data_IF_596073417735
#
_entry.id   IF_596073417735
#
_cell.length_a   1.000
_cell.length_b   1.000
_cell.length_c   1.000
_cell.angle_alpha   90.00
_cell.angle_beta   90.00
_cell.angle_gamma   90.00
#
_symmetry.space_group_name_H-M   'P 1'
#
loop_
_entity.id
_entity.type
_entity.pdbx_description
1 polymer ?
#
# COMPACT_ATOMS: atom_id res chain seq x y z
N UNK A 1 30.23 -31.04 -50.84
CA UNK A 1 28.96 -32.13 -50.86
C UNK A 1 29.05 -31.97 -49.11
N UNK A 2 28.38 -30.74 -48.56
CA UNK A 2 27.20 -31.02 -47.92
C UNK A 2 27.29 -31.22 -46.28
N UNK A 3 27.76 -30.25 -45.60
CA UNK A 3 26.35 -29.84 -44.84
C UNK A 3 26.57 -30.48 -43.31
N UNK A 4 26.87 -29.84 -42.15
CA UNK A 4 25.99 -28.57 -41.54
C UNK A 4 25.50 -29.27 -40.25
N UNK A 5 26.35 -29.27 -38.95
CA UNK A 5 25.67 -29.43 -38.06
C UNK A 5 25.45 -27.81 -37.06
N UNK A 6 24.16 -27.10 -37.59
CA UNK A 6 24.62 -25.73 -36.95
C UNK A 6 24.22 -26.24 -35.29
N UNK A 7 25.20 -25.39 -34.68
CA UNK A 7 25.00 -25.09 -33.24
C UNK A 7 23.59 -24.78 -33.51
N UNK A 8 22.47 -25.12 -32.50
CA UNK A 8 21.26 -24.82 -32.11
C UNK A 8 21.58 -23.49 -30.90
N UNK A 9 21.81 -22.38 -31.51
CA UNK A 9 22.75 -21.36 -30.60
C UNK A 9 21.42 -21.32 -29.69
N UNK A 10 21.84 -21.11 -28.42
CA UNK A 10 21.24 -20.45 -27.12
C UNK A 10 20.58 -19.20 -28.32
N UNK A 11 18.94 -19.45 -27.78
CA UNK A 11 18.50 -18.16 -27.88
C UNK A 11 18.69 -17.79 -26.24
N UNK A 12 19.70 -16.89 -26.12
CA UNK A 12 20.38 -16.76 -25.10
C UNK A 12 18.96 -16.43 -23.96
N UNK A 13 19.41 -16.63 -22.75
CA UNK A 13 18.64 -15.87 -21.29
C UNK A 13 18.53 -14.25 -21.37
N UNK A 14 19.51 -13.74 -21.90
CA UNK A 14 19.91 -12.62 -22.20
C UNK A 14 18.67 -11.90 -22.85
N UNK A 15 18.25 -12.33 -24.13
CA UNK A 15 17.24 -12.02 -25.21
C UNK A 15 16.21 -12.18 -24.80
N UNK A 16 16.03 -13.16 -24.26
CA UNK A 16 14.55 -13.01 -22.91
C UNK A 16 14.64 -12.29 -22.17
N UNK A 17 15.42 -12.29 -21.57
CA UNK A 17 15.29 -11.33 -20.28
C UNK A 17 14.76 -10.15 -20.39
N UNK A 18 15.75 -9.48 -21.82
CA UNK A 18 15.69 -8.47 -22.30
C UNK A 18 14.58 -7.97 -23.03
N UNK A 19 14.05 -8.82 -23.54
CA UNK A 19 12.64 -8.58 -24.27
C UNK A 19 11.85 -8.94 -22.92
N UNK A 20 11.43 -9.96 -22.06
CA UNK A 20 10.46 -9.16 -20.92
C UNK A 20 10.95 -8.21 -20.39
N UNK A 21 11.83 -7.65 -19.87
CA UNK A 21 11.82 -6.23 -19.71
C UNK A 21 11.62 -5.16 -20.39
N UNK A 22 11.50 -5.14 -21.70
CA UNK A 22 11.40 -4.37 -22.48
C UNK A 22 9.53 -4.45 -22.57
N UNK A 23 8.75 -5.51 -22.63
CA UNK A 23 7.40 -5.86 -22.33
C UNK A 23 6.96 -5.40 -21.24
N UNK A 24 7.70 -5.59 -19.95
CA UNK A 24 7.35 -4.92 -19.00
C UNK A 24 7.55 -2.98 -19.10
N UNK A 25 8.12 -2.85 -19.01
CA UNK A 25 8.22 -1.39 -19.55
C UNK A 25 7.34 -0.24 -20.49
N UNK A 26 6.44 -1.66 -21.69
CA UNK A 26 5.61 -0.95 -22.49
C UNK A 26 4.29 -1.00 -22.14
N UNK A 27 4.08 -1.65 -20.77
CA UNK A 27 2.88 -1.69 -19.84
C UNK A 27 2.33 -0.23 -19.27
N UNK A 28 1.29 0.07 -19.16
CA UNK A 28 0.38 0.98 -17.62
C UNK A 28 1.10 1.11 -16.88
N UNK A 29 1.55 1.90 -15.75
CA UNK A 29 2.03 2.02 -14.86
C UNK A 29 1.41 1.18 -13.60
N UNK A 30 0.14 0.77 -13.85
CA UNK A 30 -0.98 0.34 -12.96
C UNK A 30 -0.74 -1.25 -13.40
N UNK A 31 -0.48 -1.97 -14.44
CA UNK A 31 -0.43 -2.97 -15.00
C UNK A 31 0.97 -3.69 -14.89
N UNK A 32 1.83 -2.99 -14.76
CA UNK A 32 3.47 -3.03 -14.15
C UNK A 32 3.35 -3.95 -13.26
N UNK A 33 2.73 -2.72 -12.29
CA UNK A 33 2.75 -2.81 -10.53
C UNK A 33 1.98 -4.35 -10.20
N UNK A 34 0.31 -4.53 -10.83
CA UNK A 34 -0.27 -5.64 -10.79
C UNK A 34 0.42 -6.74 -11.98
N UNK A 35 1.49 -6.45 -12.54
CA UNK A 35 1.90 -8.00 -12.86
C UNK A 35 3.11 -8.51 -11.78
N UNK A 36 3.96 -7.63 -10.96
CA UNK A 36 4.67 -7.41 -9.68
C UNK A 36 3.96 -8.21 -8.89
N UNK A 37 3.15 -7.49 -8.62
CA UNK A 37 2.22 -8.39 -7.14
C UNK A 37 1.36 -9.26 -7.87
N UNK A 38 1.35 -9.75 -8.70
CA UNK A 38 0.40 -11.17 -9.10
C UNK A 38 1.70 -12.17 -9.24
N UNK A 39 2.62 -12.23 -9.76
CA UNK A 39 3.82 -13.25 -9.59
C UNK A 39 4.34 -13.20 -8.41
N UNK A 40 4.69 -12.46 -7.67
CA UNK A 40 4.94 -12.80 -6.20
C UNK A 40 4.07 -13.39 -5.10
N UNK A 41 2.53 -13.13 -5.26
CA UNK A 41 1.28 -13.79 -4.37
C UNK A 41 1.27 -15.17 -5.36
N UNK A 42 1.76 -15.16 -6.35
CA UNK A 42 1.32 -16.71 -6.87
C UNK A 42 1.24 -17.85 -5.84
N UNK A 43 0.74 -18.99 -6.02
CA UNK A 43 0.38 -19.95 -4.96
C UNK A 43 0.25 -20.00 -3.40
N UNK A 44 0.43 -18.39 -3.15
CA UNK A 44 0.49 -18.07 -1.71
C UNK A 44 -1.11 -17.67 -0.71
N UNK A 45 -1.70 -18.31 0.14
CA UNK A 45 -2.82 -17.84 0.49
C UNK A 45 -2.84 -16.49 1.26
N UNK A 46 -1.52 -15.99 1.46
CA UNK A 46 -1.23 -14.51 2.03
C UNK A 46 0.60 -14.26 1.73
N UNK A 47 1.03 -13.27 1.54
CA UNK A 47 2.27 -13.04 1.10
C UNK A 47 2.51 -11.62 1.85
N UNK A 48 3.58 -11.17 2.70
CA UNK A 48 4.43 -9.84 2.61
C UNK A 48 4.58 -9.62 1.30
N UNK A 49 4.72 -8.27 1.76
CA UNK A 49 4.47 -7.27 0.09
C UNK A 49 6.10 -6.88 -0.07
N UNK A 50 7.11 -7.33 0.87
CA UNK A 50 8.50 -6.74 1.03
C UNK A 50 9.35 -6.65 -0.39
N UNK A 51 9.16 -8.06 -0.87
CA UNK A 51 9.98 -8.34 -2.01
C UNK A 51 9.11 -7.34 -2.87
N UNK A 52 8.24 -6.70 -3.01
CA UNK A 52 7.72 -6.07 -4.03
C UNK A 52 7.58 -4.29 -4.19
N UNK A 53 7.10 -4.16 -2.63
CA UNK A 53 7.22 -2.69 -2.13
C UNK A 53 9.25 -2.33 -2.12
N UNK A 54 10.11 -3.22 -2.21
CA UNK A 54 11.42 -2.57 -2.04
C UNK A 54 12.17 -2.94 -3.33
N UNK A 55 11.05 -3.66 -4.26
CA UNK A 55 11.54 -3.86 -5.83
C UNK A 55 11.88 -2.36 -6.27
N UNK A 56 12.76 -2.24 -7.05
CA UNK A 56 12.84 -0.46 -7.86
C UNK A 56 12.29 -0.35 -8.72
N UNK A 57 11.25 -1.15 -9.42
CA UNK A 57 10.56 -1.21 -10.09
C UNK A 57 8.95 -0.62 -9.26
N UNK A 58 8.89 -1.29 -8.34
CA UNK A 58 7.37 -0.91 -7.61
C UNK A 58 7.37 -0.13 -6.69
N UNK A 59 8.43 -0.08 -6.45
CA UNK A 59 8.70 1.39 -4.83
C UNK A 59 8.43 2.96 -6.09
N UNK A 60 8.51 2.78 -7.11
CA UNK A 60 8.81 3.70 -8.57
C UNK A 60 7.38 4.18 -8.43
N UNK A 61 6.60 2.85 -8.83
CA UNK A 61 5.26 2.89 -9.32
C UNK A 61 4.02 3.40 -8.40
N UNK A 62 4.47 2.61 -6.63
CA UNK A 62 3.52 2.18 -6.22
C UNK A 62 2.90 3.69 -5.14
N UNK A 63 3.86 5.10 -5.04
CA UNK A 63 3.72 6.35 -4.79
C UNK A 63 2.45 7.13 -6.05
N UNK A 64 2.57 6.98 -7.30
CA UNK A 64 2.31 7.78 -8.48
C UNK A 64 0.90 6.52 -8.11
N UNK A 65 0.10 5.75 -8.20
CA UNK A 65 -0.66 4.65 -8.21
C UNK A 65 -1.84 5.13 -7.11
N UNK A 66 -0.22 5.17 -5.99
CA UNK A 66 -1.41 5.24 -4.76
C UNK A 66 -2.19 6.77 -4.54
N UNK A 67 -1.41 7.75 -5.07
CA UNK A 67 -2.30 9.13 -4.85
C UNK A 67 -3.13 9.33 -5.51
N UNK A 68 -2.82 8.60 -7.29
CA UNK A 68 -3.76 8.51 -8.57
C UNK A 68 -5.27 7.73 -8.32
N UNK A 69 -5.03 7.10 -7.40
CA UNK A 69 -6.30 6.24 -6.57
C UNK A 69 -7.27 6.61 -5.43
N UNK A 70 -5.98 7.60 -5.20
CA UNK A 70 -6.52 8.44 -3.68
C UNK A 70 -7.63 9.25 -4.60
N UNK A 71 -7.01 10.31 -5.73
CA UNK A 71 -7.89 11.57 -6.27
C UNK A 71 -8.71 10.88 -6.65
N UNK A 72 -8.63 9.74 -7.65
CA UNK A 72 -9.75 9.16 -8.04
C UNK A 72 -11.18 9.11 -7.31
N UNK A 73 -10.84 8.93 -5.66
CA UNK A 73 -11.91 8.64 -4.85
C UNK A 73 -12.24 9.90 -4.21
N UNK A 74 -11.71 10.74 -4.78
CA UNK A 74 -12.54 12.37 -4.05
C UNK A 74 -11.04 12.64 -2.82
N UNK A 75 -9.83 12.33 -2.40
CA UNK A 75 -8.95 12.78 -1.58
C UNK A 75 -7.57 13.28 -2.64
N UNK A 76 -7.71 14.82 -2.99
CA UNK A 76 -6.65 15.24 -3.42
C UNK A 76 -5.75 15.60 -2.41
N UNK A 77 -4.21 15.84 -2.91
CA UNK A 77 -3.42 16.09 -1.75
C UNK A 77 -3.04 17.21 -1.23
N UNK A 78 -4.48 18.41 -1.31
CA UNK A 78 -4.92 19.25 -0.46
C UNK A 78 -5.66 19.34 0.37
N UNK A 79 -6.38 17.78 0.60
CA UNK A 79 -7.40 17.50 1.12
C UNK A 79 -6.36 16.91 2.51
N UNK A 80 -5.68 16.49 2.41
CA UNK A 80 -4.70 15.28 3.94
C UNK A 80 -3.08 16.17 3.99
N UNK A 81 -3.00 16.47 5.15
CA UNK A 81 -1.39 16.71 5.52
C UNK A 81 -0.96 16.17 6.09
N UNK A 82 -0.76 14.86 5.99
CA UNK A 82 0.06 13.39 6.09
C UNK A 82 -0.43 12.15 5.86
N UNK A 83 0.65 11.25 5.69
CA UNK A 83 0.15 10.17 4.96
C UNK A 83 1.35 9.21 6.53
N UNK A 84 0.32 8.08 7.06
CA UNK A 84 0.85 7.86 8.36
C UNK A 84 0.95 6.01 8.12
N UNK A 85 2.06 5.05 8.47
CA UNK A 85 2.41 3.59 8.20
C UNK A 85 1.68 3.23 9.07
N UNK A 86 0.34 2.35 9.53
CA UNK A 86 -0.29 1.61 10.13
C UNK A 86 0.72 0.52 10.65
N UNK A 87 1.36 -0.29 9.93
CA UNK A 87 2.07 -1.11 10.11
C UNK A 87 3.68 -1.17 9.99
N UNK A 88 4.48 -1.75 10.37
CA UNK A 88 6.09 -1.06 9.74
C UNK A 88 6.26 -2.12 7.67
N UNK A 89 5.21 -2.73 7.13
CA UNK A 89 5.12 -3.48 6.09
C UNK A 89 4.79 -2.17 5.28
N UNK A 90 3.93 -0.77 5.91
CA UNK A 90 3.48 0.27 5.36
C UNK A 90 4.60 1.63 4.96
N UNK A 91 5.34 0.87 5.45
CA UNK A 91 7.02 2.57 5.88
C UNK A 91 7.21 2.62 4.37
N UNK A 92 7.73 1.39 3.52
CA UNK A 92 8.33 1.81 2.26
C UNK A 92 6.92 2.59 1.11
N UNK A 93 5.50 2.41 1.15
CA UNK A 93 4.23 2.57 1.00
C UNK A 93 4.47 4.10 1.03
N UNK A 94 4.67 4.42 2.28
CA UNK A 94 5.11 5.54 2.78
C UNK A 94 5.28 6.91 2.59
N UNK A 95 7.00 6.27 2.50
CA UNK A 95 8.20 7.12 1.29
C UNK A 95 7.80 6.74 -0.01
N UNK A 96 7.29 5.55 -0.50
CA UNK A 96 6.92 6.03 -2.10
C UNK A 96 5.53 7.11 -2.44
N UNK A 97 4.86 7.70 -1.80
CA UNK A 97 3.92 8.52 -1.50
C UNK A 97 4.62 9.80 -1.64
N UNK A 98 5.54 10.17 -0.94
CA UNK A 98 6.24 11.40 -0.19
C UNK A 98 6.92 11.82 -1.30
N UNK A 99 7.89 10.65 -2.29
CA UNK A 99 8.44 10.64 -3.31
C UNK A 99 7.55 11.15 -4.38
N UNK A 100 6.47 10.52 -4.38
CA UNK A 100 5.53 10.98 -5.68
C UNK A 100 5.08 12.04 -5.41
N UNK A 101 4.78 12.35 -4.42
CA UNK A 101 3.68 13.75 -3.94
C UNK A 101 4.99 15.09 -4.15
N UNK A 102 6.28 14.70 -3.86
CA UNK A 102 7.42 15.43 -4.11
C UNK A 102 7.84 16.07 -5.92
N UNK A 103 7.21 14.75 -6.46
CA UNK A 103 7.48 14.74 -8.06
C UNK A 103 6.83 15.44 -8.34
N UNK A 104 5.21 15.81 -7.75
CA UNK A 104 4.23 17.06 -8.30
C UNK A 104 4.31 18.45 -8.17
N UNK A 105 5.56 18.53 -7.14
CA UNK A 105 5.75 19.70 -6.73
C UNK A 105 4.61 19.87 -5.74
N UNK A 106 4.45 18.72 -4.77
CA UNK A 106 3.52 18.63 -3.36
C UNK A 106 3.85 18.40 -2.41
N UNK A 107 3.92 19.34 -1.05
CA UNK A 107 4.92 18.78 -0.07
C UNK A 107 4.01 17.88 0.49
N UNK A 108 4.25 16.29 0.64
CA UNK A 108 3.32 15.63 1.65
C UNK A 108 4.49 15.16 3.07
N UNK A 109 4.49 15.41 3.99
CA UNK A 109 4.64 14.60 5.14
C UNK A 109 4.13 13.14 5.63
N UNK A 110 5.23 12.42 5.65
CA UNK A 110 5.45 10.79 6.50
C UNK A 110 5.73 10.91 7.36
N UNK A 111 4.44 10.13 8.12
CA UNK A 111 5.16 9.06 9.81
C UNK A 111 4.50 7.78 9.96
N UNK A 112 5.31 7.40 11.53
CA UNK A 112 4.96 5.74 11.24
C UNK A 112 4.57 5.94 12.98
N UNK A 113 3.56 4.72 12.80
CA UNK A 113 3.13 4.83 14.14
C UNK A 113 3.57 3.29 15.10
N UNK A 114 4.08 3.95 15.91
CA UNK A 114 4.88 3.01 16.99
C UNK A 114 4.32 3.10 18.16
N UNK A 115 3.91 1.80 19.31
CA UNK A 115 4.10 1.85 20.22
C UNK A 115 4.77 2.26 21.83
N UNK A 116 5.92 2.48 21.06
CA UNK A 116 7.20 2.93 22.11
C UNK A 116 6.90 4.60 21.76
N UNK A 117 7.36 5.14 23.08
CA UNK A 117 7.03 6.76 22.95
C UNK A 117 8.67 7.40 22.35
N UNK A 118 8.10 8.17 21.51
CA UNK A 118 7.27 9.13 21.02
C UNK A 118 5.83 8.08 19.98
N UNK A 119 5.01 7.72 20.37
CA UNK A 119 4.02 7.04 19.70
C UNK A 119 4.22 7.17 17.90
N UNK A 120 4.53 8.93 17.76
CA UNK A 120 4.77 9.43 16.20
C UNK A 120 5.95 9.85 15.92
N UNK A 121 6.45 8.69 15.01
CA UNK A 121 7.56 8.99 14.27
C UNK A 121 7.91 9.67 12.78
N UNK A 122 8.36 11.06 12.80
CA UNK A 122 8.39 11.57 11.64
C UNK A 122 7.86 13.24 12.45
N UNK A 123 7.39 14.22 11.64
CA UNK A 123 6.61 15.71 11.83
C UNK A 123 5.75 15.53 12.45
N UNK A 124 5.32 16.43 13.67
CA UNK A 124 4.07 16.56 14.10
C UNK A 124 3.14 15.99 13.30
N UNK A 125 1.73 15.63 13.82
CA UNK A 125 0.64 15.68 13.17
C UNK A 125 -0.28 16.27 14.09
N UNK A 126 0.02 17.10 14.68
CA UNK A 126 -0.66 17.62 16.26
C UNK A 126 -2.01 18.76 14.92
N UNK A 127 -3.58 18.31 15.87
CA UNK A 127 -4.34 18.82 14.55
C UNK A 127 -4.42 18.97 12.75
N UNK A 128 -3.75 18.37 12.34
CA UNK A 128 -3.29 17.67 10.97
C UNK A 128 -4.81 16.59 10.49
N UNK A 129 -5.40 16.87 9.39
CA UNK A 129 -5.82 15.48 8.63
C UNK A 129 -5.13 14.85 7.97
N UNK A 130 -4.93 13.48 8.55
CA UNK A 130 -3.97 12.35 8.00
C UNK A 130 -4.92 11.40 7.12
N UNK A 131 -3.99 10.47 5.79
CA UNK A 131 -4.60 9.42 5.80
C UNK A 131 -3.61 8.16 6.04
N UNK A 132 -4.21 7.18 6.61
CA UNK A 132 -3.42 6.07 7.42
C UNK A 132 -3.12 4.96 6.41
N UNK A 133 -1.43 4.33 5.80
CA UNK A 133 -1.52 3.38 4.93
C UNK A 133 -1.52 1.97 5.53
N UNK A 134 -1.72 1.02 4.92
CA UNK A 134 -1.58 0.01 5.30
C UNK A 134 -0.78 -1.42 3.83
N UNK A 135 0.03 -2.24 3.74
CA UNK A 135 0.29 -3.05 2.43
C UNK A 135 -1.32 -3.80 2.30
N UNK A 136 -1.48 -4.65 3.28
CA UNK A 136 -3.00 -5.00 2.68
C UNK A 136 -3.96 -5.18 3.83
N UNK A 137 -4.97 -5.20 3.82
CA UNK A 137 -6.03 -4.90 4.59
C UNK A 137 -7.42 -5.79 4.07
N UNK A 138 -7.74 -6.84 4.17
CA UNK A 138 -8.79 -7.92 4.03
C UNK A 138 -9.12 -8.79 5.07
N UNK A 139 -10.54 -8.91 5.34
CA UNK A 139 -11.01 -10.43 6.57
C UNK A 139 -10.64 -11.45 6.34
N UNK A 140 -9.06 -11.59 5.27
CA UNK A 140 -8.34 -12.93 6.08
C UNK A 140 -7.43 -13.03 5.75
N UNK A 141 -6.87 -10.99 6.24
CA UNK A 141 -5.48 -10.62 6.91
C UNK A 141 -5.16 -11.71 8.14
N UNK A 142 -4.59 -12.85 8.34
CA UNK A 142 -3.92 -12.98 9.54
C UNK A 142 -2.35 -12.50 9.26
N UNK A 143 -2.21 -11.73 10.22
CA UNK A 143 -1.15 -11.73 10.86
C UNK A 143 0.21 -10.48 9.92
N UNK A 144 0.05 -9.71 9.85
CA UNK A 144 1.46 -9.03 9.71
C UNK A 144 1.58 -7.69 10.97
N UNK A 145 2.58 -8.22 11.48
CA UNK A 145 2.80 -7.71 13.09
C UNK A 145 3.35 -6.33 13.14
N UNK A 146 1.94 -6.09 13.91
CA UNK A 146 1.97 -4.24 14.22
C UNK A 146 1.31 -4.02 13.20
N UNK A 147 0.14 -3.59 13.30
CA UNK A 147 -1.24 -3.87 14.92
C UNK A 147 -2.47 -4.36 14.66
N UNK A 148 -2.63 -5.28 15.35
CA UNK A 148 -3.92 -5.84 15.33
C UNK A 148 -4.93 -6.77 15.08
N UNK A 149 -4.49 -7.50 14.20
CA UNK A 149 -5.67 -9.37 13.89
C UNK A 149 -6.67 -8.78 13.48
N UNK A 150 -6.81 -8.37 12.05
CA UNK A 150 -8.13 -9.24 11.25
C UNK A 150 -9.39 -8.11 11.29
N UNK A 151 -9.68 -7.56 10.38
CA UNK A 151 -11.24 -6.97 10.31
C UNK A 151 -12.56 -7.56 11.12
N UNK A 152 -12.20 -9.28 11.06
CA UNK A 152 -13.37 -10.18 11.53
C UNK A 152 -14.16 -9.76 12.75
N UNK A 153 -13.31 -8.83 13.92
CA UNK A 153 -13.73 -8.65 15.39
C UNK A 153 -13.92 -7.11 15.61
N UNK A 154 -13.49 -6.15 14.89
CA UNK A 154 -13.75 -4.85 15.00
C UNK A 154 -13.66 -4.00 15.83
N UNK A 155 -12.01 -4.45 16.45
CA UNK A 155 -11.60 -3.91 17.86
C UNK A 155 -10.15 -3.70 17.20
N UNK A 156 -9.81 -3.76 16.47
CA UNK A 156 -7.92 -3.62 16.39
C UNK A 156 -7.28 -2.39 15.85
N UNK A 157 -8.05 -1.76 15.11
CA UNK A 157 -7.36 -0.44 14.66
C UNK A 157 -8.07 1.06 15.56
N UNK A 158 -8.52 0.33 16.37
CA UNK A 158 -9.08 1.34 17.92
C UNK A 158 -7.63 1.83 18.55
N UNK A 159 -6.75 0.99 18.60
CA UNK A 159 -5.28 1.80 19.25
C UNK A 159 -4.41 2.45 18.49
N UNK A 160 -4.43 2.55 17.01
CA UNK A 160 -3.89 3.08 16.54
C UNK A 160 -4.48 4.63 16.23
N UNK A 161 -5.99 4.52 16.02
CA UNK A 161 -7.00 5.64 16.11
C UNK A 161 -6.70 6.50 17.45
N UNK A 162 -6.58 5.96 18.24
CA UNK A 162 -6.59 6.24 19.92
C UNK A 162 -5.26 7.55 20.01
N UNK A 163 -4.01 6.46 19.11
CA UNK A 163 -2.73 7.42 19.23
C UNK A 163 -3.01 9.17 17.99
N UNK A 164 -3.88 8.63 17.04
CA UNK A 164 -3.76 9.98 16.26
C UNK A 164 -4.72 10.95 16.87
N UNK A 165 -5.91 10.54 17.83
CA UNK A 165 -6.74 11.03 18.79
C UNK A 165 -6.04 11.64 19.49
N UNK A 166 -4.83 11.45 20.15
CA UNK A 166 -4.40 12.04 21.26
C UNK A 166 -3.00 13.16 20.65
N UNK A 167 -3.17 13.41 19.56
CA UNK A 167 -2.93 14.45 18.41
C UNK A 167 -3.51 15.47 18.64
N UNK A 168 -5.04 15.06 18.20
CA UNK A 168 -5.75 15.63 18.24
C UNK A 168 -5.81 16.07 16.29
N UNK A 169 -5.04 14.77 15.79
CA UNK A 169 -5.27 14.83 14.27
C UNK A 169 -6.72 14.23 14.09
N UNK A 170 -7.21 13.97 12.66
CA UNK A 170 -7.94 13.44 11.95
C UNK A 170 -8.04 13.00 11.17
N UNK A 171 -8.49 11.35 11.19
CA UNK A 171 -8.01 10.35 9.89
C UNK A 171 -9.33 10.45 8.99
N UNK A 172 -9.07 10.99 7.66
CA UNK A 172 -10.05 11.49 6.54
C UNK A 172 -10.21 9.82 5.81
N UNK A 173 -9.45 9.11 5.52
CA UNK A 173 -9.59 8.16 5.20
C UNK A 173 -8.10 6.66 5.44
N UNK A 174 -8.41 5.88 5.32
CA UNK A 174 -7.43 4.61 5.46
C UNK A 174 -7.20 3.99 3.74
N UNK A 175 -6.10 3.94 3.53
CA UNK A 175 -5.66 3.13 2.16
C UNK A 175 -4.97 2.32 2.60
N UNK A 176 -5.01 0.80 1.23
CA UNK A 176 -4.11 -0.23 1.28
C UNK A 176 -3.74 -0.61 0.12
N UNK A 177 -2.63 -0.92 -0.21
CA UNK A 177 -1.96 -1.41 -1.13
C UNK A 177 -2.85 -2.45 -1.91
N UNK A 178 -2.99 -3.55 -1.02
CA UNK A 178 -4.28 -4.82 -1.20
C UNK A 178 -5.37 -4.49 -0.47
N UNK A 179 -6.77 -4.46 -0.70
CA UNK A 179 -7.67 -4.65 -0.39
C UNK A 179 -8.28 -5.92 -0.75
N UNK A 180 -9.08 -6.46 0.58
CA UNK A 180 -10.02 -7.31 0.35
C UNK A 180 -11.80 -7.32 0.58
N UNK A 181 -12.00 -6.27 0.76
CA UNK A 181 -13.25 -6.56 1.42
C UNK A 181 -14.51 -5.74 -0.25
N UNK A 182 -14.67 -7.09 -0.50
CA UNK A 182 -15.31 -7.00 -1.54
C UNK A 182 -17.26 -5.93 -1.41
N UNK A 183 -16.49 -4.48 -1.19
CA UNK A 183 -17.80 -3.57 -0.87
C UNK A 183 -17.40 -2.49 -2.00
N UNK A 184 -19.16 -1.77 -2.76
CA UNK A 184 -18.85 -1.04 -3.58
C UNK A 184 -18.67 0.46 -2.58
N UNK A 185 -18.36 0.55 -1.30
CA UNK A 185 -17.92 1.70 -1.08
C UNK A 185 -17.68 1.21 0.29
N UNK A 186 -16.39 0.68 0.16
CA UNK A 186 -15.63 -0.01 1.51
C UNK A 186 -15.39 1.33 2.97
N UNK A 187 -15.94 0.94 3.47
CA UNK A 187 -15.66 1.85 5.04
C UNK A 187 -14.94 0.65 6.11
N UNK A 188 -14.48 1.17 6.96
CA UNK A 188 -13.77 0.70 8.32
C UNK A 188 -14.44 1.02 9.53
N UNK A 189 -15.12 -0.17 10.12
CA UNK A 189 -15.86 0.48 11.28
C UNK A 189 -15.01 0.39 12.45
N UNK A 190 -14.47 1.38 13.01
CA UNK A 190 -13.53 1.71 14.43
C UNK A 190 -14.23 1.75 15.30
N UNK A 191 -13.73 1.15 16.65
CA UNK A 191 -14.55 1.31 17.62
C UNK A 191 -13.69 1.95 18.36
N UNK A 192 -13.88 2.75 19.18
CA UNK A 192 -13.09 3.55 20.67
C UNK A 192 -13.25 1.99 21.79
N UNK A 193 -11.80 1.72 22.11
CA UNK A 193 -11.67 0.46 23.30
C UNK A 193 -12.02 1.11 24.52
N UNK A 194 -12.34 2.31 24.77
CA UNK A 194 -12.54 3.05 26.13
C UNK A 194 -13.59 3.54 25.94
N UNK A 195 -14.34 4.28 25.24
CA UNK A 195 -15.82 4.56 25.16
C UNK A 195 -16.48 3.63 24.69
N UNK A 196 -16.28 2.93 23.78
CA UNK A 196 -16.98 1.71 22.90
C UNK A 196 -17.76 2.61 22.00
N UNK A 197 -17.41 3.87 21.52
CA UNK A 197 -17.97 4.66 20.14
C UNK A 197 -17.54 3.90 19.23
N UNK A 198 -18.19 4.19 17.95
CA UNK A 198 -17.93 3.15 16.89
C UNK A 198 -17.98 4.65 15.84
N UNK A 199 -17.56 4.48 14.67
CA UNK A 199 -17.03 5.22 14.21
C UNK A 199 -16.50 4.47 12.91
N UNK A 200 -17.53 4.98 11.40
CA UNK A 200 -16.77 4.35 10.01
C UNK A 200 -15.55 5.68 9.60
N UNK A 201 -15.11 5.11 8.83
CA UNK A 201 -13.62 5.46 8.56
C UNK A 201 -13.92 5.07 6.88
N UNK A 202 -13.33 6.07 6.04
CA UNK A 202 -13.45 5.52 4.60
C UNK A 202 -12.44 4.97 3.82
N UNK A 203 -12.52 3.58 3.35
CA UNK A 203 -11.63 3.29 2.83
C UNK A 203 -11.02 2.85 1.27
N UNK A 204 -9.60 2.81 1.23
CA UNK A 204 -9.56 3.12 -0.16
C UNK A 204 -8.27 1.97 -0.95
N UNK A 205 -8.53 0.97 -1.70
CA UNK A 205 -8.12 -0.15 -2.18
C UNK A 205 -7.61 0.22 -3.07
N UNK A 206 -6.03 -0.15 -3.32
CA UNK A 206 -5.14 0.37 -4.29
C UNK A 206 -5.92 -0.87 -5.79
N UNK A 207 -5.36 -2.11 -4.92
CA UNK A 207 -5.85 -3.32 -5.93
C UNK A 207 -7.00 -3.97 -4.92
N UNK A 208 -8.11 -4.63 -5.36
CA UNK A 208 -8.68 -5.63 -4.67
C UNK A 208 -7.71 -7.09 -4.72
N UNK A 209 -7.99 -7.61 -3.97
CA UNK A 209 -7.48 -9.33 -3.55
C UNK A 209 -7.64 -10.43 -4.60
N UNK A 210 -9.68 -9.73 -4.94
CA UNK A 210 -9.55 -10.68 -6.10
C UNK A 210 -9.32 -9.99 -7.94
N UNK A 211 -8.19 -9.66 -7.89
CA UNK A 211 -7.48 -9.05 -9.47
C UNK A 211 -6.59 -9.30 -9.47
N UNK A 212 -5.88 -10.02 -8.35
CA UNK A 212 -4.63 -10.06 -8.18
C UNK A 212 -4.33 -12.19 -7.70
N UNK A 213 -5.55 -12.87 -8.19
CA UNK A 213 -5.81 -14.35 -8.01
C UNK A 213 -6.16 -14.82 -9.34
#
# INVERSE_FOLDING_TARGET
MTSGNGTLGTMSEDTEFRKTGIDFAMMEPRDQLKTLLREHMHDKPFSELAPVTFDHRGAALIGHIMLDTLEEQGYSIEDFDAVGALTAAAVPMVCSLMHAAASRGEDLDGFVMDFVYPAIKGPSIAGKRVILIDSWLSEKSYVQTSSLVTLRNGNELSLDFGIVDAQGATVVAVAALIGGVDMEEPTLRITDPVTGEAHETPFVEIFHESELH
#
